data_IF_848262654056
#
_entry.id   IF_848262654056
#
_cell.length_a   1.000
_cell.length_b   1.000
_cell.length_c   1.000
_cell.angle_alpha   90.00
_cell.angle_beta   90.00
_cell.angle_gamma   90.00
#
_symmetry.space_group_name_H-M   'P 1'
#
loop_
_entity.id
_entity.type
_entity.pdbx_description
1 polymer ?
#
# COMPACT_ATOMS: atom_id res chain seq x y z
N UNK A 1 11.36 -16.11 1.96
CA UNK A 1 10.61 -15.96 3.91
C UNK A 1 9.15 -15.24 3.58
N UNK A 2 9.21 -14.48 2.31
CA UNK A 2 7.54 -13.55 2.69
C UNK A 2 6.47 -14.30 2.48
N UNK A 3 5.93 -15.36 1.53
CA UNK A 3 4.99 -16.42 0.94
C UNK A 3 4.83 -17.37 2.28
N UNK A 4 6.36 -17.60 2.79
CA UNK A 4 6.04 -18.50 4.42
C UNK A 4 5.21 -18.20 5.43
N UNK A 5 5.27 -16.75 5.90
CA UNK A 5 4.97 -15.76 6.91
C UNK A 5 3.58 -15.42 6.57
N UNK A 6 3.55 -15.49 5.61
CA UNK A 6 1.59 -14.90 4.89
C UNK A 6 1.08 -16.22 5.33
N UNK A 7 1.11 -17.69 4.67
CA UNK A 7 0.85 -19.04 4.78
C UNK A 7 0.56 -19.26 6.62
N UNK A 8 1.59 -18.80 7.16
CA UNK A 8 1.84 -18.56 8.64
C UNK A 8 0.82 -17.86 9.43
N UNK A 9 0.54 -16.79 9.14
CA UNK A 9 -0.34 -15.92 9.46
C UNK A 9 -1.85 -15.95 9.18
N UNK A 10 -1.83 -16.70 7.97
CA UNK A 10 -3.20 -16.78 7.42
C UNK A 10 -4.07 -18.35 8.15
N UNK A 11 -2.78 -19.74 8.37
CA UNK A 11 -3.12 -20.83 9.09
C UNK A 11 -3.36 -20.12 10.41
N UNK A 12 -2.74 -19.73 11.62
CA UNK A 12 -2.58 -19.11 12.45
C UNK A 12 -4.11 -18.17 12.66
N UNK A 13 -4.35 -17.61 12.34
CA UNK A 13 -5.53 -16.73 11.97
C UNK A 13 -7.09 -17.71 11.87
N UNK A 14 -6.65 -18.60 11.41
CA UNK A 14 -7.77 -19.68 10.47
C UNK A 14 -8.09 -20.46 12.27
N UNK A 15 -7.00 -21.00 12.36
CA UNK A 15 -6.89 -21.81 13.63
C UNK A 15 -7.59 -21.24 15.15
N UNK A 16 -6.81 -19.94 14.85
CA UNK A 16 -7.85 -19.02 16.18
C UNK A 16 -9.21 -18.70 16.12
N UNK A 17 -9.60 -18.49 15.02
CA UNK A 17 -11.35 -18.48 14.72
C UNK A 17 -11.86 -19.44 14.56
N UNK A 18 -11.10 -21.15 14.62
CA UNK A 18 -11.77 -21.93 14.66
C UNK A 18 -11.89 -22.24 16.24
N UNK A 19 -10.83 -22.36 17.23
CA UNK A 19 -11.00 -22.53 18.52
C UNK A 19 -11.27 -21.47 19.38
N UNK A 20 -11.65 -20.69 18.60
CA UNK A 20 -12.26 -19.17 19.66
C UNK A 20 -14.22 -19.74 20.17
N UNK A 21 -14.48 -20.07 18.94
CA UNK A 21 -16.19 -20.90 19.70
C UNK A 21 -16.20 -22.05 21.08
N UNK A 22 -15.17 -22.53 21.12
CA UNK A 22 -14.98 -23.71 22.28
C UNK A 22 -14.94 -23.48 23.48
N UNK A 23 -13.48 -22.38 23.38
CA UNK A 23 -12.84 -21.66 24.32
C UNK A 23 -13.75 -20.63 24.97
N UNK A 24 -14.25 -19.84 23.89
CA UNK A 24 -15.03 -18.81 24.97
C UNK A 24 -16.62 -19.39 25.13
N UNK A 25 -16.66 -20.76 25.27
CA UNK A 25 -18.10 -21.69 25.41
C UNK A 25 -17.93 -21.53 26.54
N UNK A 26 -16.23 -22.46 26.69
CA UNK A 26 -15.64 -23.03 28.70
C UNK A 26 -15.41 -21.84 29.47
N UNK A 27 -15.11 -20.32 28.86
CA UNK A 27 -14.95 -19.45 29.73
C UNK A 27 -16.04 -18.60 30.52
N UNK A 28 -17.31 -19.31 30.09
CA UNK A 28 -18.29 -18.52 30.10
C UNK A 28 -18.41 -16.70 29.76
N UNK A 29 -17.57 -16.21 28.62
CA UNK A 29 -16.82 -15.07 28.02
C UNK A 29 -18.36 -15.14 26.60
N UNK A 30 -19.08 -13.85 27.09
CA UNK A 30 -20.24 -13.44 25.85
C UNK A 30 -19.05 -13.81 24.56
N UNK A 31 -19.92 -14.77 23.77
CA UNK A 31 -19.48 -14.71 22.18
C UNK A 31 -20.10 -13.72 21.60
N UNK A 32 -18.67 -12.82 21.41
CA UNK A 32 -19.06 -11.79 20.54
C UNK A 32 -19.12 -12.40 19.14
N UNK A 33 -20.02 -12.76 18.19
CA UNK A 33 -20.66 -12.92 16.81
C UNK A 33 -19.31 -11.87 16.63
N UNK A 34 -18.16 -11.90 15.92
CA UNK A 34 -17.96 -11.46 15.04
C UNK A 34 -17.94 -12.57 13.46
N UNK A 35 -18.98 -11.82 13.59
CA UNK A 35 -19.49 -12.54 11.86
C UNK A 35 -18.21 -12.04 10.49
N UNK A 36 -17.93 -13.15 10.34
CA UNK A 36 -16.74 -12.18 9.40
C UNK A 36 -17.61 -11.77 8.09
N UNK A 37 -17.56 -10.44 8.17
CA UNK A 37 -18.03 -9.70 6.96
C UNK A 37 -18.18 -10.77 5.78
N UNK A 38 -19.49 -10.97 5.18
CA UNK A 38 -19.49 -11.81 3.86
C UNK A 38 -18.96 -11.16 2.93
N UNK A 39 -17.75 -11.21 2.63
CA UNK A 39 -16.76 -10.57 1.66
C UNK A 39 -17.33 -11.26 0.24
N UNK A 40 -18.24 -10.37 -0.24
CA UNK A 40 -18.36 -10.66 -1.94
C UNK A 40 -17.71 -10.60 -3.00
N UNK A 41 -17.67 -11.84 -3.66
CA UNK A 41 -16.30 -12.29 -4.48
C UNK A 41 -16.31 -10.60 -4.99
N UNK A 42 -16.86 -10.21 -5.54
CA UNK A 42 -16.67 -8.40 -6.15
C UNK A 42 -15.56 -7.98 -5.12
N UNK A 43 -15.97 -7.92 -3.70
CA UNK A 43 -14.86 -7.15 -3.02
C UNK A 43 -13.70 -7.74 -2.83
N UNK A 44 -13.45 -9.09 -2.97
CA UNK A 44 -12.16 -10.00 -2.73
C UNK A 44 -11.50 -9.03 -3.75
N UNK A 45 -12.35 -9.54 -5.26
CA UNK A 45 -11.08 -8.83 -6.49
C UNK A 45 -10.99 -7.78 -6.43
N UNK A 46 -11.50 -6.99 -6.20
CA UNK A 46 -11.14 -5.29 -5.44
C UNK A 46 -10.56 -4.96 -4.39
N UNK A 47 -10.37 -5.70 -3.53
CA UNK A 47 -8.92 -5.87 -2.65
C UNK A 47 -8.09 -6.73 -3.16
N UNK A 48 -7.72 -7.41 -4.08
CA UNK A 48 -6.72 -7.96 -4.82
C UNK A 48 -6.25 -7.11 -5.92
N UNK A 49 -6.93 -6.18 -6.24
CA UNK A 49 -6.48 -4.98 -7.71
C UNK A 49 -6.03 -4.13 -6.79
N UNK A 50 -6.74 -3.21 -5.52
CA UNK A 50 -5.60 -2.50 -5.00
C UNK A 50 -4.23 -2.90 -4.02
N UNK A 51 -4.33 -4.37 -3.66
CA UNK A 51 -3.24 -4.75 -3.19
C UNK A 51 -2.05 -5.28 -4.45
N UNK A 52 -2.77 -5.34 -5.66
CA UNK A 52 -1.45 -5.68 -6.65
C UNK A 52 -1.02 -4.43 -7.01
N UNK A 53 -1.98 -3.47 -7.76
CA UNK A 53 -1.55 -2.01 -7.80
C UNK A 53 -0.84 -1.15 -7.13
N UNK A 54 -1.10 -1.58 -5.57
CA UNK A 54 -0.41 -0.70 -4.44
C UNK A 54 1.10 -1.69 -4.33
N UNK A 55 0.92 -3.10 -4.10
CA UNK A 55 2.68 -3.56 -4.63
C UNK A 55 3.11 -3.08 -5.90
N UNK A 56 3.06 -3.14 -6.80
CA UNK A 56 3.78 -2.04 -8.07
C UNK A 56 4.04 -1.51 -7.85
N UNK A 57 3.06 -0.14 -7.25
CA UNK A 57 3.63 1.62 -7.30
C UNK A 57 4.28 1.16 -6.12
N UNK A 58 4.67 1.22 -4.71
CA UNK A 58 5.64 1.06 -4.07
C UNK A 58 6.56 -0.01 -4.64
N UNK A 59 7.32 -0.89 -5.50
CA UNK A 59 8.01 -1.92 -5.60
C UNK A 59 8.36 -0.07 -6.56
N UNK A 60 8.06 0.02 -7.52
CA UNK A 60 8.57 1.08 -8.04
C UNK A 60 9.18 2.46 -7.87
N UNK A 61 8.66 2.74 -6.73
CA UNK A 61 9.33 3.90 -5.91
C UNK A 61 10.93 3.03 -5.27
N UNK A 62 11.15 2.16 -4.36
CA UNK A 62 11.59 1.12 -3.56
C UNK A 62 12.81 1.00 -5.17
N UNK A 63 12.35 1.01 -6.25
CA UNK A 63 13.08 0.17 -7.51
C UNK A 63 14.10 1.68 -7.55
N UNK A 64 13.15 2.55 -8.06
CA UNK A 64 13.87 4.01 -8.24
C UNK A 64 15.28 4.61 -6.88
N UNK A 65 14.35 4.33 -5.88
CA UNK A 65 15.63 4.40 -4.85
C UNK A 65 16.76 3.94 -4.97
N UNK A 66 16.49 2.31 -4.80
CA UNK A 66 17.74 1.90 -4.95
C UNK A 66 18.48 1.58 -5.87
N UNK A 67 18.28 2.17 -7.33
CA UNK A 67 18.97 2.38 -7.93
C UNK A 67 19.81 3.40 -7.85
N UNK A 68 19.15 4.41 -7.18
CA UNK A 68 20.35 5.19 -7.06
C UNK A 68 21.43 5.85 -5.54
N UNK A 69 21.36 4.61 -5.41
CA UNK A 69 22.23 4.42 -3.93
C UNK A 69 23.64 3.15 -4.68
N UNK A 70 24.42 3.14 -3.55
CA UNK A 70 25.74 2.26 -3.71
C UNK A 70 26.16 1.33 -2.66
N UNK A 71 25.41 1.70 -1.62
CA UNK A 71 25.45 0.96 -0.34
C UNK A 71 24.04 0.53 0.38
N UNK A 72 24.11 -0.47 1.20
CA UNK A 72 23.15 -0.78 1.63
C UNK A 72 22.26 0.18 2.84
N UNK A 73 23.19 0.98 3.77
CA UNK A 73 22.93 1.75 4.78
C UNK A 73 22.27 3.30 3.56
N UNK A 74 22.56 3.69 2.72
CA UNK A 74 22.78 4.60 2.09
C UNK A 74 20.85 4.10 1.33
N UNK A 75 20.83 2.89 1.09
CA UNK A 75 19.80 2.22 0.40
C UNK A 75 18.29 2.46 1.60
N UNK A 76 18.61 2.31 2.82
CA UNK A 76 18.03 2.34 4.08
C UNK A 76 17.95 3.54 4.62
N UNK A 77 18.32 4.73 4.42
CA UNK A 77 18.16 5.93 4.92
C UNK A 77 17.78 6.73 3.31
N UNK A 78 18.00 6.24 1.97
CA UNK A 78 16.83 7.10 1.32
C UNK A 78 15.38 6.26 0.77
N UNK A 79 15.10 5.25 1.38
CA UNK A 79 14.10 4.59 1.75
C UNK A 79 12.69 5.28 2.60
N UNK A 80 13.89 5.82 3.31
CA UNK A 80 12.72 6.73 4.68
C UNK A 80 11.95 7.46 4.41
N UNK A 81 11.94 8.55 3.41
CA UNK A 81 10.88 9.12 2.92
C UNK A 81 9.80 7.82 2.38
N UNK A 82 9.68 7.23 2.14
CA UNK A 82 9.07 6.10 1.75
C UNK A 82 8.13 5.54 2.45
N UNK A 83 8.39 5.21 3.84
CA UNK A 83 8.44 4.48 4.67
C UNK A 83 7.45 5.57 5.63
N UNK A 84 7.67 6.69 5.79
CA UNK A 84 7.18 8.16 5.86
C UNK A 84 5.66 7.99 5.22
N UNK A 85 5.64 8.14 3.82
CA UNK A 85 4.63 7.83 3.41
C UNK A 85 3.18 6.64 3.33
N UNK A 86 3.71 5.68 3.83
CA UNK A 86 3.13 4.34 4.37
C UNK A 86 2.50 4.66 5.65
N UNK A 87 3.72 4.82 6.71
CA UNK A 87 3.22 5.12 8.07
C UNK A 87 2.31 6.61 8.24
N UNK A 88 2.11 7.41 7.41
CA UNK A 88 1.48 8.28 7.08
C UNK A 88 -0.11 7.97 6.87
N UNK A 89 -0.32 7.20 6.01
CA UNK A 89 -1.34 6.40 5.45
C UNK A 89 -1.99 5.74 6.87
N UNK A 90 -0.79 4.78 7.53
CA UNK A 90 -1.16 3.99 8.65
C UNK A 90 -1.93 4.67 9.78
N UNK A 91 -1.28 6.18 9.93
CA UNK A 91 -2.06 6.80 10.72
C UNK A 91 -3.78 7.48 10.56
N UNK A 92 -3.61 7.14 9.49
CA UNK A 92 -5.03 8.15 9.12
C UNK A 92 -6.09 7.11 8.82
N UNK A 93 -5.75 5.61 9.16
CA UNK A 93 -6.69 4.48 9.45
C UNK A 93 -7.61 5.06 10.67
N UNK A 94 -7.62 5.17 11.75
CA UNK A 94 -7.98 5.53 12.58
C UNK A 94 -9.33 6.47 12.43
N UNK A 95 -8.94 7.85 11.78
CA UNK A 95 -9.65 8.67 11.84
C UNK A 95 -11.19 8.29 10.65
N UNK A 96 -9.91 7.76 9.55
CA UNK A 96 -11.00 7.04 8.09
C UNK A 96 -11.97 5.49 8.77
N UNK A 97 -11.63 4.91 9.76
CA UNK A 97 -13.04 4.04 10.54
C UNK A 97 -13.75 5.25 11.18
N UNK A 98 -13.25 6.03 12.09
CA UNK A 98 -14.52 6.93 12.70
C UNK A 98 -15.57 7.63 11.37
N UNK A 99 -14.68 8.12 10.64
CA UNK A 99 -15.64 8.84 9.71
C UNK A 99 -15.21 8.75 8.35
N UNK A 100 -15.72 7.32 7.68
CA UNK A 100 -15.59 6.91 6.50
C UNK A 100 -16.30 7.89 5.14
N UNK A 101 -16.78 8.52 5.29
CA UNK A 101 -17.50 9.36 3.92
C UNK A 101 -17.54 10.83 4.50
N UNK A 102 -16.18 10.66 5.20
CA UNK A 102 -15.86 12.33 5.67
C UNK A 102 -14.77 12.48 4.40
N UNK A 103 -14.69 14.16 4.30
CA UNK A 103 -14.02 14.60 3.51
C UNK A 103 -12.09 14.11 3.00
N UNK A 104 -11.97 14.03 4.52
CA UNK A 104 -10.79 13.73 4.72
C UNK A 104 -10.40 12.24 4.08
N UNK A 105 -11.10 11.13 4.39
CA UNK A 105 -10.94 9.98 4.13
C UNK A 105 -11.65 9.66 2.25
N UNK A 106 -12.06 10.66 1.83
CA UNK A 106 -12.45 10.34 0.47
C UNK A 106 -11.02 10.59 -0.42
N UNK A 107 -10.50 11.67 0.11
CA UNK A 107 -9.50 12.64 -0.46
C UNK A 107 -8.03 11.27 -0.75
N UNK A 108 -7.65 10.75 0.84
CA UNK A 108 -6.77 9.98 1.19
C UNK A 108 -6.79 8.38 0.19
N UNK A 109 -8.39 8.41 -0.24
CA UNK A 109 -8.66 7.37 -0.62
C UNK A 109 -8.19 7.30 -2.19
N UNK A 110 -8.53 8.65 -2.84
CA UNK A 110 -8.14 9.23 -4.02
C UNK A 110 -6.68 9.39 -4.20
N UNK A 111 -5.65 9.49 -3.03
CA UNK A 111 -4.00 9.67 -3.64
C UNK A 111 -3.95 8.36 -3.77
N UNK A 112 -2.85 8.81 -4.93
CA UNK A 112 -2.18 7.01 -5.39
C UNK A 112 -1.12 6.24 -4.02
N UNK A 113 -0.74 7.60 -3.47
CA UNK A 113 -0.09 7.24 -1.82
C UNK A 113 -0.70 6.28 -1.10
N UNK A 114 -1.53 6.87 -0.85
CA UNK A 114 -2.52 6.55 0.36
C UNK A 114 -3.60 5.59 -0.02
N UNK A 115 -4.23 5.16 -1.47
CA UNK A 115 -5.26 4.82 -1.58
C UNK A 115 -5.16 3.42 -2.10
N UNK A 116 -4.17 2.40 -1.85
CA UNK A 116 -3.95 1.35 -1.63
C UNK A 116 -4.12 0.56 -0.76
N UNK A 117 -3.78 1.50 0.51
CA UNK A 117 -4.79 1.21 2.02
C UNK A 117 -5.72 1.51 2.54
N UNK A 118 -6.14 2.92 2.15
CA UNK A 118 -7.11 3.70 2.74
C UNK A 118 -8.27 3.10 1.80
N UNK A 119 -8.20 2.60 0.49
CA UNK A 119 -9.67 2.85 0.04
C UNK A 119 -9.99 1.06 0.39
N UNK A 120 -9.42 0.23 0.33
CA UNK A 120 -9.78 -1.58 1.31
C UNK A 120 -10.66 -1.23 2.38
N UNK A 121 -9.91 -0.29 3.39
CA UNK A 121 -10.80 -0.21 4.92
C UNK A 121 -12.12 0.29 4.36
N UNK A 122 -11.84 1.62 3.46
CA UNK A 122 -13.03 2.41 3.59
C UNK A 122 -14.57 1.06 2.66
N UNK A 123 -14.20 0.49 2.01
CA UNK A 123 -14.87 -0.20 1.18
C UNK A 123 -15.21 -1.57 2.52
N UNK A 124 -14.28 -2.10 3.17
CA UNK A 124 -14.75 -2.88 4.48
C UNK A 124 -16.21 -2.34 5.54
N UNK A 125 -15.66 -1.22 5.70
CA UNK A 125 -16.62 -0.41 6.69
C UNK A 125 -17.80 0.33 5.85
N UNK A 126 -17.89 0.72 4.87
CA UNK A 126 -19.37 1.79 4.27
C UNK A 126 -19.16 1.37 3.01
N UNK A 127 -20.30 1.14 2.22
CA UNK A 127 -20.36 1.01 0.54
C UNK A 127 -20.01 2.53 0.36
N UNK A 128 -18.84 2.60 -0.24
CA UNK A 128 -18.25 3.16 -1.12
C UNK A 128 -18.76 3.74 -2.52
N UNK A 129 -19.23 4.64 -3.24
CA UNK A 129 -19.83 5.10 -4.42
C UNK A 129 -19.14 4.17 -5.67
N UNK A 130 -19.64 3.96 -6.29
CA UNK A 130 -19.06 3.60 -7.66
C UNK A 130 -18.30 4.19 -8.14
N UNK A 131 -18.42 5.84 -8.55
CA UNK A 131 -17.10 6.55 -9.03
C UNK A 131 -16.33 7.22 -8.23
N UNK A 132 -16.33 6.60 -6.60
CA UNK A 132 -15.36 7.53 -5.94
C UNK A 132 -14.15 5.78 -6.25
N UNK A 133 -14.66 4.55 -6.61
CA UNK A 133 -13.97 3.87 -6.60
C UNK A 133 -13.20 3.40 -7.50
N UNK A 134 -13.97 3.86 -9.01
CA UNK A 134 -13.71 3.94 -10.61
C UNK A 134 -12.21 5.12 -10.46
N UNK A 135 -12.73 6.51 -10.12
CA UNK A 135 -11.76 7.35 -9.93
C UNK A 135 -10.67 7.15 -9.25
N UNK A 136 -10.41 6.77 -8.15
CA UNK A 136 -9.59 5.62 -7.42
C UNK A 136 -8.63 5.12 -7.78
N UNK A 137 -9.66 3.85 -8.57
CA UNK A 137 -8.49 3.18 -9.59
C UNK A 137 -7.69 3.55 -10.68
N UNK A 138 -8.40 4.60 -10.85
CA UNK A 138 -7.80 5.37 -12.08
C UNK A 138 -6.25 6.08 -11.97
N UNK A 139 -6.73 6.77 -11.02
CA UNK A 139 -5.44 7.88 -10.17
C UNK A 139 -4.39 6.84 -9.76
N UNK A 140 -4.81 5.91 -9.16
CA UNK A 140 -3.93 4.74 -8.70
C UNK A 140 -2.76 4.39 -10.22
N UNK A 141 -3.66 3.99 -10.92
CA UNK A 141 -3.05 3.26 -12.30
C UNK A 141 -1.82 4.17 -13.02
N UNK A 142 -2.76 5.32 -12.73
CA UNK A 142 -1.71 6.61 -13.56
C UNK A 142 -0.55 6.57 -12.34
N UNK A 143 -0.73 6.87 -11.40
CA UNK A 143 0.19 6.92 -10.02
C UNK A 143 1.28 5.75 -10.43
N UNK A 144 1.04 4.44 -11.01
CA UNK A 144 2.09 3.45 -11.10
C UNK A 144 2.71 3.79 -12.33
N UNK A 145 2.13 4.01 -13.12
CA UNK A 145 2.75 4.50 -14.24
C UNK A 145 4.12 5.68 -14.46
N UNK A 146 3.30 6.74 -13.31
CA UNK A 146 4.38 7.83 -13.14
C UNK A 146 5.74 7.44 -12.68
N UNK A 147 5.22 6.10 -11.34
CA UNK A 147 6.32 5.76 -10.46
C UNK A 147 6.89 5.12 -11.32
N UNK A 148 6.50 4.32 -12.34
CA UNK A 148 7.27 3.05 -12.80
C UNK A 148 8.33 4.49 -14.24
N UNK A 149 7.63 5.08 -14.80
CA UNK A 149 8.56 6.25 -15.55
C UNK A 149 9.55 6.44 -15.03
N UNK A 150 9.36 6.99 -13.52
CA UNK A 150 10.27 7.61 -12.53
C UNK A 150 11.22 6.57 -12.63
N UNK A 151 10.98 5.22 -12.00
CA UNK A 151 12.04 4.64 -11.92
C UNK A 151 13.17 4.08 -12.91
N UNK A 152 12.40 4.37 -13.95
CA UNK A 152 13.13 3.62 -15.11
C UNK A 152 13.71 4.90 -15.87
N UNK A 153 13.57 5.97 -15.49
CA UNK A 153 14.37 7.06 -15.80
C UNK A 153 15.86 6.52 -14.80
N UNK A 154 15.40 7.40 -13.67
CA UNK A 154 16.72 6.50 -12.74
C UNK A 154 17.58 5.50 -12.84
N UNK A 155 16.91 4.79 -13.03
CA UNK A 155 17.67 3.20 -13.38
C UNK A 155 18.47 3.32 -14.66
N UNK A 156 18.47 4.21 -15.55
CA UNK A 156 19.06 4.05 -16.85
C UNK A 156 19.94 5.22 -16.75
N UNK A 157 20.30 6.07 -15.42
CA UNK A 157 21.52 7.20 -15.75
C UNK A 157 22.23 6.57 -14.28
N UNK A 158 21.77 5.62 -13.90
CA UNK A 158 21.93 5.32 -12.30
C UNK A 158 23.36 4.21 -12.63
N UNK A 159 23.09 3.47 -13.68
CA UNK A 159 23.68 2.42 -14.60
C UNK A 159 25.40 3.36 -15.02
N UNK A 160 25.04 4.26 -16.10
CA UNK A 160 25.97 4.91 -16.29
C UNK A 160 26.64 5.58 -15.74
N UNK A 161 27.30 6.04 -14.64
CA UNK A 161 27.25 6.73 -13.54
C UNK A 161 28.08 6.13 -12.50
N UNK A 162 28.53 4.81 -12.50
CA UNK A 162 29.61 4.30 -11.28
C UNK A 162 30.51 5.02 -10.88
N UNK A 163 30.28 5.52 -9.40
CA UNK A 163 31.11 6.15 -8.51
C UNK A 163 30.94 7.47 -8.51
N UNK A 164 29.84 8.05 -8.68
CA UNK A 164 29.80 9.64 -8.45
C UNK A 164 28.13 9.84 -7.69
N UNK A 165 27.67 10.26 -6.47
CA UNK A 165 26.53 10.38 -5.87
C UNK A 165 25.90 11.25 -6.78
N UNK A 166 24.92 11.02 -6.92
CA UNK A 166 23.73 12.10 -7.85
C UNK A 166 23.24 12.76 -6.80
N UNK A 167 22.92 14.15 -6.14
CA UNK A 167 21.97 15.02 -5.78
C UNK A 167 20.81 14.92 -6.37
N UNK A 168 19.79 15.58 -5.42
CA UNK A 168 18.74 15.70 -5.43
C UNK A 168 18.38 16.84 -6.70
N UNK A 169 19.33 17.59 -7.05
CA UNK A 169 18.73 18.37 -8.63
C UNK A 169 19.28 17.52 -9.35
N UNK A 170 20.10 17.16 -9.52
CA UNK A 170 20.64 16.10 -10.59
C UNK A 170 19.75 14.95 -10.68
N UNK A 171 19.21 14.65 -10.07
CA UNK A 171 17.83 13.45 -10.14
C UNK A 171 16.76 14.18 -10.57
N UNK A 172 16.79 15.55 -10.10
CA UNK A 172 15.22 15.67 -10.73
C UNK A 172 15.69 16.59 -12.35
N UNK A 173 16.71 17.07 -12.42
CA UNK A 173 17.00 17.67 -13.77
C UNK A 173 16.81 16.10 -14.78
N UNK A 174 17.22 15.05 -14.91
CA UNK A 174 17.09 13.71 -15.73
C UNK A 174 15.94 13.45 -15.83
N UNK A 175 15.17 13.75 -14.46
CA UNK A 175 13.48 13.40 -14.96
C UNK A 175 13.08 14.64 -15.75
N UNK A 176 13.10 15.31 -15.74
CA UNK A 176 12.80 16.71 -16.89
C UNK A 176 14.12 16.86 -18.09
N UNK A 177 14.64 16.11 -18.40
CA UNK A 177 15.59 16.34 -19.72
C UNK A 177 15.16 15.09 -20.61
N UNK A 178 14.53 15.16 -21.36
CA UNK A 178 13.87 14.40 -22.81
C UNK A 178 15.16 15.04 -23.79
N UNK A 179 15.96 14.04 -23.90
CA UNK A 179 16.73 13.70 -24.91
C UNK A 179 17.07 12.83 -24.67
#
# INVERSE_FOLDING_TARGET
VGLTQQILWVATTYVLLKLRAPIMERLGAPTMSFGLPEISLGAAILFLLFFVLGFIFYSALYAAVGSAVNSEQEARQAATPLMIMIVFAGVFIQPVLLNPTGTIARILSLLPITSPIIMPIRMAVTGVPPLEMTASIVLLVIGCLAALWVAARIYRVGLLMYGKRPTMREMARWVSSSR
#
